data_IF_800836749439
#
_entry.id   IF_800836749439
#
_cell.length_a   1.000
_cell.length_b   1.000
_cell.length_c   1.000
_cell.angle_alpha   90.00
_cell.angle_beta   90.00
_cell.angle_gamma   90.00
#
_symmetry.space_group_name_H-M   'P 1'
#
loop_
_entity.id
_entity.type
_entity.pdbx_description
1 polymer ?
#
# COMPACT_ATOMS: atom_id res chain seq x y z
N UNK A 1 18.51 4.89 -15.20
CA UNK A 1 18.09 3.39 -15.00
C UNK A 1 19.10 2.83 -15.45
N UNK A 2 19.56 1.98 -15.39
CA UNK A 2 20.34 0.97 -16.22
C UNK A 2 20.22 -0.37 -17.28
N UNK A 3 20.38 -0.33 -18.45
CA UNK A 3 19.44 -1.32 -19.08
C UNK A 3 19.59 -2.98 -18.26
N UNK A 4 19.71 -3.25 -17.67
CA UNK A 4 19.77 -4.52 -16.55
C UNK A 4 18.53 -3.88 -15.63
N UNK A 5 18.26 -2.81 -14.90
CA UNK A 5 16.97 -2.40 -14.10
C UNK A 5 15.58 -2.87 -15.04
N UNK A 6 16.13 -2.23 -16.48
CA UNK A 6 15.12 -1.80 -17.55
C UNK A 6 14.69 -3.70 -17.87
N UNK A 7 15.61 -4.47 -18.47
CA UNK A 7 15.79 -6.25 -18.51
C UNK A 7 14.58 -6.57 -17.15
N UNK A 8 15.72 -6.00 -15.95
CA UNK A 8 14.58 -6.62 -15.11
C UNK A 8 13.15 -6.40 -14.70
N UNK A 9 12.77 -5.61 -14.81
CA UNK A 9 11.30 -4.87 -14.79
C UNK A 9 10.51 -5.61 -15.65
N UNK A 10 11.02 -5.85 -17.13
CA UNK A 10 10.23 -6.68 -17.92
C UNK A 10 9.86 -8.06 -18.13
N UNK A 11 11.18 -8.66 -17.69
CA UNK A 11 11.13 -10.18 -17.37
C UNK A 11 9.94 -10.22 -15.91
N UNK A 12 10.20 -9.55 -15.23
CA UNK A 12 9.34 -9.53 -13.49
C UNK A 12 7.79 -9.43 -14.18
N UNK A 13 7.41 -8.26 -14.88
CA UNK A 13 6.48 -8.16 -15.46
C UNK A 13 5.56 -8.95 -16.54
N UNK A 14 6.57 -9.87 -17.09
CA UNK A 14 5.95 -11.06 -17.73
C UNK A 14 5.69 -12.21 -17.20
N UNK A 15 6.66 -12.25 -15.90
CA UNK A 15 5.87 -13.36 -15.07
C UNK A 15 4.74 -12.74 -14.41
N UNK A 16 4.33 -11.86 -13.70
CA UNK A 16 3.35 -11.27 -13.30
C UNK A 16 2.08 -11.85 -14.48
N UNK A 17 2.22 -10.87 -15.80
CA UNK A 17 0.86 -11.14 -16.89
C UNK A 17 0.83 -12.82 -17.14
N UNK A 18 1.73 -13.40 -17.04
CA UNK A 18 1.77 -15.20 -17.06
C UNK A 18 1.08 -15.50 -16.20
N UNK A 19 1.51 -15.07 -15.06
CA UNK A 19 0.18 -15.51 -13.92
C UNK A 19 -0.88 -15.31 -13.52
N UNK A 20 -1.22 -13.99 -14.13
CA UNK A 20 -2.57 -13.82 -14.08
C UNK A 20 -3.39 -14.58 -15.19
N UNK A 21 -3.06 -14.63 -16.33
CA UNK A 21 -3.37 -15.15 -17.13
C UNK A 21 -3.74 -17.02 -17.16
N UNK A 22 -2.52 -17.26 -16.66
CA UNK A 22 -2.78 -18.76 -15.92
C UNK A 22 -3.92 -18.89 -14.84
N UNK A 23 -3.86 -18.20 -13.86
CA UNK A 23 -4.78 -18.30 -12.89
C UNK A 23 -6.13 -18.09 -13.14
N UNK A 24 -6.29 -17.07 -13.87
CA UNK A 24 -8.14 -16.47 -14.55
C UNK A 24 -8.29 -17.89 -15.26
N UNK A 25 -7.42 -18.68 -16.13
CA UNK A 25 -8.29 -19.74 -17.29
C UNK A 25 -8.19 -21.10 -16.44
N UNK A 26 -7.60 -21.55 -15.31
CA UNK A 26 -7.38 -22.72 -14.60
C UNK A 26 -7.60 -22.28 -13.11
N UNK A 27 -7.75 -21.51 -12.73
CA UNK A 27 -7.54 -21.68 -10.99
C UNK A 27 -5.78 -21.15 -10.76
N UNK A 28 -5.99 -20.94 -9.25
CA UNK A 28 -4.69 -20.66 -8.42
C UNK A 28 -4.20 -21.88 -8.41
N UNK A 29 -4.89 -22.82 -7.66
CA UNK A 29 -4.15 -24.25 -7.20
C UNK A 29 -3.50 -25.14 -8.70
N UNK A 30 -3.81 -25.21 -9.51
CA UNK A 30 -4.01 -25.71 -10.73
C UNK A 30 -2.74 -25.02 -11.36
N UNK A 31 -2.20 -23.95 -11.54
CA UNK A 31 -1.25 -22.94 -11.41
C UNK A 31 0.12 -23.34 -10.96
N UNK A 32 1.03 -23.68 -11.59
CA UNK A 32 2.57 -24.35 -10.79
C UNK A 32 3.53 -22.89 -11.56
N UNK A 33 4.46 -23.09 -10.52
CA UNK A 33 5.87 -21.99 -10.47
C UNK A 33 6.35 -22.48 -11.96
N UNK A 34 6.36 -23.78 -12.66
CA UNK A 34 6.62 -24.47 -13.84
C UNK A 34 6.32 -23.81 -14.87
N UNK A 35 4.48 -23.94 -14.80
CA UNK A 35 3.76 -23.00 -16.15
C UNK A 35 4.11 -22.09 -16.27
N UNK A 36 3.95 -21.27 -15.22
CA UNK A 36 4.31 -19.54 -15.44
C UNK A 36 5.63 -19.32 -16.03
N UNK A 37 6.74 -20.10 -15.71
CA UNK A 37 7.73 -20.29 -15.91
C UNK A 37 7.77 -20.25 -17.36
N UNK A 38 7.49 -21.15 -17.47
CA UNK A 38 7.74 -21.92 -19.19
C UNK A 38 6.32 -20.56 -20.14
N UNK A 39 5.42 -20.32 -19.71
CA UNK A 39 4.51 -19.16 -20.07
C UNK A 39 5.54 -18.18 -20.30
N UNK A 40 6.65 -18.01 -19.56
CA UNK A 40 7.49 -16.24 -19.96
C UNK A 40 8.68 -16.41 -19.99
N UNK A 41 8.95 -18.00 -20.93
CA UNK A 41 9.96 -18.09 -21.59
C UNK A 41 11.36 -18.26 -20.25
N UNK A 42 10.73 -18.12 -19.25
CA UNK A 42 11.96 -18.21 -18.67
C UNK A 42 12.04 -19.83 -17.54
N UNK A 43 13.27 -20.55 -17.31
CA UNK A 43 13.76 -21.41 -16.29
C UNK A 43 13.11 -20.95 -14.77
N UNK A 44 12.71 -22.26 -14.12
CA UNK A 44 11.85 -22.20 -12.62
C UNK A 44 12.97 -21.34 -11.56
N UNK A 45 14.03 -21.84 -12.32
CA UNK A 45 15.67 -21.36 -11.60
C UNK A 45 15.60 -19.95 -11.41
N UNK A 46 15.31 -19.36 -12.41
CA UNK A 46 15.19 -18.00 -12.99
C UNK A 46 14.19 -17.02 -12.20
N UNK A 47 12.96 -18.47 -12.25
CA UNK A 47 11.89 -17.32 -11.42
C UNK A 47 12.07 -16.97 -9.90
N UNK A 48 12.80 -17.91 -9.39
CA UNK A 48 13.39 -17.23 -8.04
C UNK A 48 14.07 -16.78 -7.80
N UNK A 49 15.13 -16.50 -8.65
CA UNK A 49 15.42 -15.08 -8.58
C UNK A 49 14.67 -13.52 -8.91
N UNK A 50 13.36 -13.93 -8.94
CA UNK A 50 12.72 -12.63 -9.00
C UNK A 50 11.80 -13.04 -8.30
N UNK A 51 11.25 -13.96 -7.91
CA UNK A 51 9.88 -14.20 -6.93
C UNK A 51 10.32 -15.41 -5.89
N UNK A 52 10.08 -15.29 -4.22
CA UNK A 52 10.71 -16.43 -3.49
C UNK A 52 9.21 -17.50 -3.48
N UNK A 53 8.11 -16.91 -3.99
CA UNK A 53 7.34 -18.20 -3.83
C UNK A 53 6.03 -17.45 -5.34
N UNK A 54 5.29 -18.55 -4.90
CA UNK A 54 3.91 -17.99 -5.98
C UNK A 54 2.88 -17.37 -5.25
N UNK A 55 3.03 -17.11 -4.06
CA UNK A 55 2.42 -15.60 -3.32
C UNK A 55 2.94 -14.29 -3.87
N UNK A 56 4.22 -14.35 -3.66
CA UNK A 56 5.18 -12.94 -3.52
C UNK A 56 4.62 -12.48 -4.80
N UNK A 57 4.21 -13.03 -6.38
CA UNK A 57 3.85 -12.35 -7.67
C UNK A 57 2.63 -11.84 -7.47
N UNK A 58 1.63 -11.82 -7.01
CA UNK A 58 0.69 -11.24 -5.89
C UNK A 58 0.86 -9.72 -5.43
N UNK A 59 2.23 -10.10 -5.25
CA UNK A 59 2.25 -8.33 -4.31
C UNK A 59 4.18 -7.85 -5.14
N UNK A 60 3.89 -7.69 -6.40
CA UNK A 60 4.99 -7.27 -7.25
C UNK A 60 5.47 -6.07 -6.40
N UNK A 61 4.88 -4.95 -6.07
CA UNK A 61 4.79 -3.33 -6.14
C UNK A 61 5.23 -3.50 -4.44
N UNK A 62 5.24 -4.68 -3.42
CA UNK A 62 5.62 -3.67 -1.80
C UNK A 62 6.88 -3.23 -2.00
N UNK A 63 7.58 -3.64 -2.01
CA UNK A 63 8.97 -3.11 -2.34
C UNK A 63 9.01 -1.64 -2.25
N UNK A 64 8.52 -1.73 -3.74
CA UNK A 64 8.24 -0.17 -4.16
C UNK A 64 7.08 1.09 -3.13
N UNK A 65 6.26 0.18 -2.85
CA UNK A 65 4.93 1.15 -2.06
C UNK A 65 5.49 1.63 -0.53
N UNK A 66 6.70 0.37 -0.21
CA UNK A 66 7.13 0.91 1.16
C UNK A 66 8.38 2.23 1.12
N UNK A 67 9.13 1.94 -0.11
CA UNK A 67 10.59 2.55 -0.73
C UNK A 67 9.60 4.38 -0.99
N UNK A 68 8.42 4.56 -1.89
CA UNK A 68 8.09 5.29 -1.47
C UNK A 68 7.21 6.18 -0.29
N UNK A 69 7.02 5.05 0.90
CA UNK A 69 6.73 5.95 1.89
C UNK A 69 7.76 6.45 3.08
N UNK A 70 8.97 5.69 2.53
CA UNK A 70 10.01 5.81 3.28
C UNK A 70 10.92 6.97 2.24
N UNK A 71 10.44 7.24 1.39
CA UNK A 71 10.67 8.62 0.63
C UNK A 71 10.14 9.89 0.66
N UNK A 72 8.68 9.75 0.74
CA UNK A 72 8.09 10.74 1.44
C UNK A 72 8.15 11.04 3.29
N UNK A 73 8.53 10.63 3.52
CA UNK A 73 8.96 10.73 4.82
C UNK A 73 10.21 11.34 5.26
N UNK A 74 11.33 10.93 4.29
CA UNK A 74 12.85 11.53 4.68
C UNK A 74 12.08 12.76 3.58
N UNK A 75 11.76 13.01 2.80
CA UNK A 75 11.55 14.46 2.13
C UNK A 75 10.20 15.36 3.14
N UNK A 76 9.92 15.26 4.09
CA UNK A 76 9.01 15.84 4.92
C UNK A 76 9.36 17.12 4.83
N UNK A 77 8.31 18.15 5.11
CA UNK A 77 8.65 19.79 5.39
C UNK A 77 8.97 19.94 6.59
N UNK A 78 9.26 20.54 7.04
CA UNK A 78 9.62 21.19 8.91
C UNK A 78 8.27 21.01 9.71
N UNK A 79 7.18 21.58 9.11
CA UNK A 79 5.76 21.74 9.33
C UNK A 79 4.91 21.18 9.01
N UNK A 80 5.10 19.75 8.21
CA UNK A 80 4.08 18.69 7.72
C UNK A 80 4.07 17.61 9.14
N UNK A 81 2.75 17.51 9.14
CA UNK A 81 2.25 16.27 10.23
C UNK A 81 2.43 15.70 10.21
N UNK A 82 2.80 14.32 10.78
CA UNK A 82 3.30 12.57 10.65
C UNK A 82 1.83 12.32 9.69
N UNK A 83 0.56 12.47 9.83
CA UNK A 83 -0.74 11.63 9.73
C UNK A 83 -0.49 12.16 7.81
N UNK A 84 0.22 13.86 7.59
CA UNK A 84 -0.08 14.18 6.01
C UNK A 84 0.51 13.96 5.16
N UNK A 85 2.13 13.37 5.85
CA UNK A 85 2.79 12.74 5.38
C UNK A 85 2.86 11.23 4.90
N UNK A 86 1.95 10.42 5.16
CA UNK A 86 1.38 8.65 4.90
C UNK A 86 0.65 9.32 3.69
N UNK A 87 -0.74 10.64 4.26
CA UNK A 87 -1.39 10.21 2.74
C UNK A 87 -1.02 10.96 2.07
N UNK A 88 0.40 11.23 1.68
CA UNK A 88 0.87 11.99 0.90
C UNK A 88 1.20 10.99 0.00
N UNK A 89 1.93 10.45 0.71
CA UNK A 89 2.57 8.90 0.26
C UNK A 89 1.72 8.00 0.15
N UNK A 90 0.62 7.99 0.44
CA UNK A 90 -0.37 6.61 -0.05
C UNK A 90 -0.71 7.64 -1.66
N UNK A 91 -1.15 8.87 -1.46
CA UNK A 91 -1.07 9.43 -3.42
C UNK A 91 -0.25 8.98 -4.11
N UNK A 92 1.07 9.29 -3.98
CA UNK A 92 1.79 9.10 -4.57
C UNK A 92 2.75 7.70 -4.72
N UNK A 93 1.55 6.89 -4.28
CA UNK A 93 1.80 5.39 -4.24
C UNK A 93 1.00 5.01 -5.04
N UNK A 94 -0.19 5.84 -5.58
CA UNK A 94 -1.16 5.31 -6.35
C UNK A 94 -1.14 5.68 -7.36
N UNK A 95 -0.49 7.34 -7.61
CA UNK A 95 -0.44 8.09 -9.09
C UNK A 95 0.40 6.90 -10.18
N UNK A 96 1.65 6.71 -9.28
CA UNK A 96 2.47 5.75 -9.83
C UNK A 96 2.34 4.53 -10.33
N UNK A 97 1.64 3.76 -9.81
CA UNK A 97 0.45 2.35 -9.98
C UNK A 97 -0.76 2.62 -11.33
N UNK A 98 -0.43 2.31 -12.53
CA UNK A 98 -1.55 1.81 -13.71
C UNK A 98 -2.25 0.97 -12.94
N UNK A 99 -2.74 0.42 -11.45
CA UNK A 99 -2.84 -1.11 -11.78
C UNK A 99 -3.36 -0.73 -10.24
N UNK A 100 -4.32 0.40 -9.63
CA UNK A 100 -5.79 -0.12 -8.61
C UNK A 100 -6.93 -0.64 -8.87
N UNK A 101 -7.23 -0.35 -10.43
CA UNK A 101 -8.25 -1.17 -10.85
C UNK A 101 -7.93 -2.13 -12.39
N UNK A 102 -6.97 -2.45 -12.28
CA UNK A 102 -6.29 -3.71 -13.38
C UNK A 102 -6.55 -5.25 -12.59
N UNK A 103 -6.21 -5.80 -13.66
CA UNK A 103 -6.39 -7.44 -13.66
C UNK A 103 -5.56 -7.84 -12.27
N UNK A 104 -4.48 -7.59 -12.20
CA UNK A 104 -3.52 -7.93 -10.93
C UNK A 104 -4.28 -7.12 -9.15
N UNK A 105 -4.96 -6.07 -9.38
CA UNK A 105 -5.29 -5.70 -8.21
C UNK A 105 -6.84 -6.45 -7.90
N UNK A 106 -7.36 -6.80 -8.99
CA UNK A 106 -9.09 -7.89 -8.72
C UNK A 106 -8.27 -9.07 -8.73
N UNK A 107 -7.77 -9.25 -9.33
CA UNK A 107 -7.20 -11.29 -8.80
C UNK A 107 -6.33 -11.05 -7.73
N UNK A 108 -6.11 -10.38 -7.06
CA UNK A 108 -4.86 -10.70 -5.39
C UNK A 108 -6.15 -10.27 -4.66
N UNK A 109 -7.20 -9.25 -4.58
CA UNK A 109 -8.45 -9.33 -3.75
C UNK A 109 -8.81 -10.19 -3.14
N UNK A 110 -9.30 -10.95 -5.06
CA UNK A 110 -10.16 -11.89 -4.65
C UNK A 110 -9.30 -13.49 -3.77
N UNK A 111 -8.22 -13.50 -4.50
CA UNK A 111 -6.99 -15.00 -3.87
C UNK A 111 -7.11 -14.57 -2.41
N UNK A 112 -6.98 -13.10 -1.96
CA UNK A 112 -6.55 -13.03 -0.19
C UNK A 112 -7.78 -13.58 0.44
N UNK A 113 -9.02 -13.27 -0.74
CA UNK A 113 -10.57 -13.68 0.53
C UNK A 113 -10.78 -15.38 0.18
N UNK A 114 -10.45 -15.83 -0.95
CA UNK A 114 -10.84 -17.21 -1.21
C UNK A 114 -9.11 -17.99 -0.83
N UNK A 115 -8.24 -17.68 -0.43
CA UNK A 115 -6.65 -18.74 -0.34
C UNK A 115 -6.44 -18.14 0.91
N UNK A 116 -6.01 -19.38 1.36
CA UNK A 116 -5.22 -18.98 3.01
C UNK A 116 -3.75 -18.70 3.02
N UNK A 117 -3.35 -19.59 1.70
CA UNK A 117 -1.79 -19.02 1.61
C UNK A 117 -1.56 -17.80 0.84
N UNK A 118 -2.29 -17.60 0.03
CA UNK A 118 -2.18 -16.00 -0.34
C UNK A 118 -2.65 -15.01 0.96
N UNK A 119 -3.45 -15.43 1.45
CA UNK A 119 -3.86 -14.03 2.37
C UNK A 119 -2.61 -14.08 3.45
N UNK A 120 -2.12 -15.17 4.06
CA UNK A 120 -1.32 -14.69 5.18
C UNK A 120 0.07 -14.26 4.74
N UNK A 121 0.39 -14.59 3.27
CA UNK A 121 1.60 -13.90 2.75
C UNK A 121 1.59 -12.33 2.75
N UNK A 122 0.22 -12.16 1.96
CA UNK A 122 -0.09 -10.56 1.94
C UNK A 122 -0.09 -10.06 3.70
N UNK A 123 -0.51 -10.49 4.64
CA UNK A 123 -0.33 -9.93 6.38
C UNK A 123 0.91 -10.16 6.20
N UNK A 124 1.71 -11.44 6.15
CA UNK A 124 3.28 -10.80 6.54
C UNK A 124 4.02 -9.68 5.98
N UNK A 125 3.55 -9.49 4.36
CA UNK A 125 4.23 -8.45 3.84
C UNK A 125 4.06 -7.15 4.36
N UNK A 126 2.48 -6.99 4.94
CA UNK A 126 1.83 -5.65 5.44
C UNK A 126 2.25 -5.55 7.14
N UNK A 127 2.84 -6.91 7.68
CA UNK A 127 3.19 -6.51 8.73
C UNK A 127 4.77 -6.03 8.91
N UNK A 128 5.54 -6.39 7.91
CA UNK A 128 7.19 -6.21 8.10
C UNK A 128 6.92 -4.86 7.58
N UNK A 129 5.99 -4.45 6.60
CA UNK A 129 5.80 -2.78 5.71
C UNK A 129 5.19 -1.98 6.99
N UNK A 130 4.49 -2.41 8.05
CA UNK A 130 4.08 -1.36 8.88
C UNK A 130 5.63 -1.01 9.64
N UNK A 131 6.05 -2.12 10.33
CA UNK A 131 7.28 -1.99 10.80
C UNK A 131 8.52 -1.02 10.45
N UNK A 132 8.68 -1.23 9.27
CA UNK A 132 9.92 -0.48 8.59
C UNK A 132 9.38 1.14 8.61
N UNK A 133 8.03 1.67 7.71
CA UNK A 133 7.53 2.52 8.19
C UNK A 133 7.16 3.45 9.23
N UNK A 134 6.69 2.61 10.27
CA UNK A 134 6.60 2.80 11.70
C UNK A 134 8.22 3.70 12.25
N UNK A 135 9.67 2.81 12.25
CA UNK A 135 10.46 3.20 12.75
C UNK A 135 11.05 4.37 12.05
N UNK A 136 11.13 4.39 10.61
CA UNK A 136 11.53 5.79 9.89
C UNK A 136 10.51 6.70 10.03
N UNK A 137 9.35 6.79 10.30
CA UNK A 137 8.38 7.63 10.85
C UNK A 137 8.81 8.40 12.61
N UNK A 138 9.29 7.48 13.46
CA UNK A 138 9.53 7.73 14.77
C UNK A 138 10.82 8.56 14.15
N UNK A 139 11.44 7.81 13.91
CA UNK A 139 13.08 8.61 13.52
C UNK A 139 12.77 10.26 13.07
N UNK A 140 11.88 10.12 12.08
CA UNK A 140 11.62 11.71 11.96
C UNK A 140 10.88 12.75 12.75
N UNK A 141 10.01 12.20 13.40
CA UNK A 141 9.40 12.85 14.73
C UNK A 141 10.02 12.82 15.88
N UNK A 142 10.96 12.58 16.38
CA UNK A 142 11.16 12.44 17.96
C UNK A 142 11.26 13.09 18.91
N UNK A 143 10.60 14.27 18.56
CA UNK A 143 9.82 15.16 19.65
C UNK A 143 8.20 14.61 19.73
N UNK A 144 7.71 14.20 18.80
CA UNK A 144 6.16 14.19 18.38
C UNK A 144 5.86 12.37 18.90
N UNK A 145 6.65 11.49 18.39
CA UNK A 145 6.54 9.68 17.85
C UNK A 145 7.36 9.55 18.77
N UNK A 146 6.76 8.55 19.75
CA UNK A 146 7.81 7.63 20.09
C UNK A 146 7.50 6.29 19.21
N UNK A 147 7.93 4.87 19.44
CA UNK A 147 7.79 3.68 18.27
C UNK A 147 6.59 2.96 18.30
N UNK A 148 5.94 3.42 19.98
CA UNK A 148 4.37 2.72 19.98
C UNK A 148 3.47 4.04 19.57
N UNK A 149 3.46 5.10 19.62
CA UNK A 149 2.59 6.01 18.66
C UNK A 149 2.81 6.18 17.24
N UNK A 150 4.26 6.23 17.09
CA UNK A 150 4.40 5.69 15.30
C UNK A 150 3.87 4.37 14.94
N UNK A 151 4.07 3.68 15.87
CA UNK A 151 3.23 2.31 15.33
C UNK A 151 1.90 2.19 14.81
N UNK A 152 1.27 2.98 15.96
CA UNK A 152 -0.49 2.85 16.38
C UNK A 152 -0.79 3.58 15.04
N UNK A 153 -0.09 5.05 14.58
CA UNK A 153 -0.14 5.63 13.52
C UNK A 153 -0.34 4.89 11.83
N UNK A 154 0.69 4.31 11.86
CA UNK A 154 1.02 3.50 10.48
C UNK A 154 -0.17 2.36 10.75
N UNK A 155 -0.48 1.81 12.06
CA UNK A 155 -1.61 0.41 12.03
C UNK A 155 -3.01 0.97 11.54
N UNK A 156 -3.40 2.52 12.25
CA UNK A 156 -4.39 2.71 12.10
C UNK A 156 -4.21 2.85 10.77
N UNK A 157 -3.58 3.47 9.56
CA UNK A 157 -3.63 4.12 8.51
C UNK A 157 -3.47 2.97 7.19
N UNK A 158 -2.98 2.21 7.49
CA UNK A 158 -3.06 0.57 6.55
C UNK A 158 -4.04 -0.20 7.13
N UNK A 159 -4.80 -0.03 8.49
CA UNK A 159 -6.27 -0.68 8.59
C UNK A 159 -7.24 -0.26 7.95
N UNK A 160 -6.94 1.22 8.03
CA UNK A 160 -7.93 1.95 7.20
C UNK A 160 -7.99 1.85 5.48
N UNK A 161 -6.65 1.77 5.29
CA UNK A 161 -6.88 1.53 3.42
C UNK A 161 -7.28 0.06 3.53
N UNK A 162 -6.92 -0.81 4.17
CA UNK A 162 -7.45 -2.39 4.19
C UNK A 162 -8.76 -2.55 4.63
N UNK A 163 -9.74 -2.05 5.41
CA UNK A 163 -10.80 -1.95 5.73
C UNK A 163 -11.62 -1.32 4.19
N UNK A 164 -11.00 0.13 3.60
CA UNK A 164 -11.85 -0.15 2.38
C UNK A 164 -12.14 -0.60 1.26
N UNK A 165 -10.61 -1.25 0.91
CA UNK A 165 -9.98 -2.19 -0.48
C UNK A 165 -11.14 -3.11 0.17
N UNK A 166 -11.43 -3.62 0.76
CA UNK A 166 -11.97 -4.89 1.24
C UNK A 166 -13.74 -4.88 1.42
N UNK A 167 -14.14 -3.71 1.77
CA UNK A 167 -15.27 -3.42 1.58
C UNK A 167 -15.66 -2.91 0.29
N UNK A 168 -15.05 -2.24 -0.44
CA UNK A 168 -15.74 -2.00 -1.63
C UNK A 168 -15.33 -3.05 -2.78
N UNK A 169 -14.86 -4.07 -2.77
CA UNK A 169 -14.81 -5.09 -2.89
C UNK A 169 -15.52 -6.12 -2.82
N UNK A 170 -16.31 -6.06 -2.24
CA UNK A 170 -18.13 -7.00 -1.96
C UNK A 170 -19.28 -6.14 -3.34
N UNK A 171 -19.18 -5.13 -3.59
CA UNK A 171 -19.74 -4.18 -4.03
C UNK A 171 -19.10 -4.23 -6.01
N UNK A 172 -19.89 -4.74 -6.87
CA UNK A 172 -19.33 -5.31 -8.21
C UNK A 172 -18.90 -3.74 -9.29
N UNK A 173 -20.32 -3.05 -8.78
CA UNK A 173 -20.42 -1.91 -9.38
C UNK A 173 -19.16 -0.98 -8.71
N UNK A 174 -19.37 -0.82 -7.22
CA UNK A 174 -18.34 0.34 -7.00
C UNK A 174 -16.25 -0.16 -7.38
N UNK A 175 -16.40 -1.07 -7.19
CA UNK A 175 -14.78 -1.79 -7.60
C UNK A 175 -14.50 -1.15 -9.45
N UNK A 176 -15.51 -1.17 -9.72
CA UNK A 176 -14.49 -0.87 -11.09
C UNK A 176 -14.16 0.80 -11.27
N UNK A 177 -14.95 1.33 -10.04
CA UNK A 177 -15.07 3.09 -10.13
C UNK A 177 -13.69 3.51 -9.84
N UNK A 178 -12.58 4.45 -10.45
CA UNK A 178 -11.46 4.92 -9.49
C UNK A 178 -12.10 5.77 -8.78
N UNK A 179 -13.46 6.64 -8.89
CA UNK A 179 -13.81 7.44 -8.01
C UNK A 179 -13.95 6.80 -6.75
N UNK A 180 -15.19 5.84 -6.90
CA UNK A 180 -15.14 5.35 -5.72
C UNK A 180 -14.25 5.00 -4.57
N UNK A 181 -13.35 4.05 -5.19
CA UNK A 181 -12.04 3.43 -4.44
C UNK A 181 -11.34 4.88 -3.63
N UNK A 182 -10.89 6.01 -4.31
CA UNK A 182 -10.47 7.03 -3.96
C UNK A 182 -11.55 7.45 -2.69
N UNK A 183 -12.57 7.71 -2.72
CA UNK A 183 -13.87 8.54 -1.96
C UNK A 183 -13.82 7.11 -0.69
N UNK A 184 -13.72 5.79 -0.27
CA UNK A 184 -13.33 5.09 0.18
C UNK A 184 -12.36 5.07 1.21
N UNK A 185 -11.07 5.04 0.44
CA UNK A 185 -10.02 5.28 1.38
C UNK A 185 -9.97 6.19 1.69
N UNK A 186 -10.46 7.85 1.07
CA UNK A 186 -10.32 8.70 2.02
C UNK A 186 -11.12 9.11 3.33
N UNK A 187 -12.64 8.42 3.20
CA UNK A 187 -13.09 8.31 4.00
C UNK A 187 -12.87 7.43 5.56
N UNK A 188 -12.11 6.28 5.12
CA UNK A 188 -11.86 5.39 6.09
C UNK A 188 -10.43 6.20 6.91
N UNK A 189 -9.60 7.23 5.65
CA UNK A 189 -8.06 7.48 6.67
C UNK A 189 -8.61 9.01 7.50
N UNK A 190 -9.72 9.46 6.62
CA UNK A 190 -10.15 10.66 8.22
C UNK A 190 -10.64 9.96 8.66
N UNK A 191 -11.65 9.07 9.25
CA UNK A 191 -11.95 8.22 10.19
C UNK A 191 -10.90 7.98 11.06
N UNK A 192 -9.94 7.31 10.81
CA UNK A 192 -9.06 6.21 11.36
C UNK A 192 -7.90 7.39 12.03
N UNK A 193 -7.04 8.48 11.14
CA UNK A 193 -6.81 9.53 11.46
C UNK A 193 -7.05 10.80 12.46
N UNK A 194 -8.25 10.65 12.06
CA UNK A 194 -8.84 11.94 13.31
C UNK A 194 -8.43 12.17 14.77
N UNK A 195 -7.49 11.17 15.34
CA UNK A 195 -6.68 11.31 16.56
C UNK A 195 -5.58 12.09 16.73
N UNK A 196 -5.07 11.87 15.20
CA UNK A 196 -3.89 12.69 15.18
C UNK A 196 -4.20 13.48 13.91
N UNK A 197 -5.07 14.36 13.31
CA UNK A 197 -5.47 15.81 12.79
C UNK A 197 -5.24 16.76 13.77
N UNK A 198 -4.28 17.99 13.54
CA UNK A 198 -4.39 19.09 14.05
C UNK A 198 -5.22 19.53 14.67
N UNK A 199 -5.32 19.23 16.37
CA UNK A 199 -6.64 19.75 17.25
C UNK A 199 -6.46 21.12 17.36
N UNK A 200 -7.55 22.12 16.33
CA UNK A 200 -7.52 23.29 16.34
C UNK A 200 -7.65 23.68 17.79
N UNK A 201 -6.09 23.91 18.72
CA UNK A 201 -5.94 24.44 19.90
C UNK A 201 -7.12 25.38 20.35
N UNK A 202 -7.15 25.58 21.78
CA UNK A 202 -7.80 26.78 21.96
C UNK A 202 -7.99 28.13 21.37
N UNK A 203 -9.02 28.51 20.31
CA UNK A 203 -9.04 29.90 19.97
C UNK A 203 -8.56 30.47 21.22
N UNK A 204 -7.55 31.40 20.91
CA UNK A 204 -6.70 32.51 21.57
C UNK A 204 -7.62 33.38 21.59
N UNK A 205 -8.57 33.17 23.15
CA UNK A 205 -9.57 34.72 23.36
C UNK A 205 -8.76 35.42 23.09
N UNK A 206 -9.82 36.28 22.88
CA UNK A 206 -9.64 37.64 21.73
C UNK A 206 -9.47 38.61 23.67
N UNK A 207 -8.89 39.10 23.65
CA UNK A 207 -8.54 40.22 24.81
C UNK A 207 -9.68 41.42 24.98
N UNK A 208 -10.57 41.02 26.40
CA UNK A 208 -11.58 42.08 26.58
C UNK A 208 -11.49 43.12 25.95
N UNK A 209 -12.69 44.05 25.57
CA UNK A 209 -12.66 45.35 24.85
C UNK A 209 -11.82 46.35 25.70
N UNK A 210 -10.77 46.86 25.43
CA UNK A 210 -10.28 48.20 25.70
C UNK A 210 -11.69 48.88 26.50
N UNK A 211 -11.36 49.21 27.99
CA UNK A 211 -12.33 50.32 27.98
C UNK A 211 -12.12 51.71 27.49
N UNK A 212 -13.02 51.89 27.11
CA UNK A 212 -12.84 54.37 26.36
C UNK A 212 -13.25 54.73 27.34
N UNK A 213 -12.53 55.62 27.49
CA UNK A 213 -12.62 56.83 28.51
C UNK A 213 -14.31 57.68 28.68
#
# INVERSE_FOLDING_TARGET
MSLRDRKRGRTRKALVDAAIDLIERKGYEATTIADIAAAAEIGTRTFFSYFPSKEDLLFPETDRRVQVAVDAIAGRSPDEEPADVLLRALREANDDSEDMTGRLAVLRIRLTMEVPAVRGRGLQLQWDSQREIARHLAAAYPDRLDEVSAAALVGAFVGAATGALTTLMEDPQRRADPAAIRESLQKATDIALRPWAPQDGPTRKSPPPADAP
#
